data_IF_675088952997
#
_entry.id   IF_675088952997
#
_cell.length_a   1.000
_cell.length_b   1.000
_cell.length_c   1.000
_cell.angle_alpha   90.00
_cell.angle_beta   90.00
_cell.angle_gamma   90.00
#
_symmetry.space_group_name_H-M   'P 1'
#
loop_
_entity.id
_entity.type
_entity.pdbx_description
1 polymer ?
#
# COMPACT_ATOMS: atom_id res chain seq x y z
N UNK A 1 -24.91 -10.54 -2.60
CA UNK A 1 -23.82 -9.77 -3.07
C UNK A 1 -23.21 -10.72 -2.03
N UNK A 2 -22.05 -11.36 -1.90
CA UNK A 2 -20.97 -11.88 -0.46
C UNK A 2 -20.22 -10.78 -0.15
N UNK A 3 -20.45 -9.59 0.29
CA UNK A 3 -19.81 -8.58 0.96
C UNK A 3 -18.86 -9.14 1.70
N UNK A 4 -18.58 -10.44 2.55
CA UNK A 4 -17.30 -10.92 3.43
C UNK A 4 -16.27 -11.32 2.57
N UNK A 5 -16.73 -12.02 0.99
CA UNK A 5 -15.71 -12.12 -0.23
C UNK A 5 -14.79 -11.15 -0.55
N UNK A 6 -15.54 -9.59 -1.18
CA UNK A 6 -14.57 -8.90 -0.96
C UNK A 6 -14.13 -8.29 0.02
N UNK A 7 -14.29 -8.32 1.27
CA UNK A 7 -13.55 -7.65 2.49
C UNK A 7 -12.63 -8.69 2.81
N UNK A 8 -12.57 -9.51 2.50
CA UNK A 8 -11.58 -10.59 3.02
C UNK A 8 -9.98 -9.93 1.61
N UNK A 9 -10.89 -10.68 0.77
CA UNK A 9 -10.23 -9.68 -0.64
C UNK A 9 -9.01 -8.65 -0.19
N UNK A 10 -10.17 -7.51 -0.26
CA UNK A 10 -9.71 -6.13 -0.13
C UNK A 10 -8.26 -6.03 1.05
N UNK A 11 -8.45 -7.08 2.06
CA UNK A 11 -7.54 -7.28 3.42
C UNK A 11 -6.76 -7.91 2.92
N UNK A 12 -6.47 -8.81 1.86
CA UNK A 12 -5.62 -9.54 1.11
C UNK A 12 -4.59 -8.98 0.59
N UNK A 13 -5.27 -7.56 -0.47
CA UNK A 13 -4.51 -7.03 -1.18
C UNK A 13 -4.34 -5.74 -0.12
N UNK A 14 -4.73 -5.43 0.98
CA UNK A 14 -4.02 -4.76 2.07
C UNK A 14 -2.62 -5.09 2.55
N UNK A 15 -2.70 -6.39 3.05
CA UNK A 15 -1.54 -7.19 3.80
C UNK A 15 -0.29 -7.13 2.25
N UNK A 16 -0.92 -7.65 1.06
CA UNK A 16 0.42 -7.58 0.19
C UNK A 16 0.97 -6.69 -0.28
N UNK A 17 0.17 -5.34 0.01
CA UNK A 17 0.81 -4.24 -0.19
C UNK A 17 1.53 -3.40 0.79
N UNK A 18 1.69 -4.28 1.83
CA UNK A 18 2.34 -3.94 3.04
C UNK A 18 3.56 -4.91 2.98
N UNK A 19 3.14 -5.54 2.28
CA UNK A 19 4.41 -6.64 2.71
C UNK A 19 5.56 -6.77 0.67
N UNK A 20 5.02 -5.87 0.49
CA UNK A 20 5.30 -5.01 -1.34
C UNK A 20 6.88 -4.44 0.06
N UNK A 21 6.44 -3.55 0.67
CA UNK A 21 7.63 -3.08 1.65
C UNK A 21 8.80 -3.57 2.35
N UNK A 22 8.04 -5.08 2.41
CA UNK A 22 9.48 -6.09 2.99
C UNK A 22 10.65 -5.68 2.42
N UNK A 23 11.33 -5.75 1.21
CA UNK A 23 12.21 -6.14 0.59
C UNK A 23 12.96 -4.59 0.79
N UNK A 24 12.60 -3.90 0.72
CA UNK A 24 12.41 -2.72 0.89
C UNK A 24 13.43 -1.93 2.03
N UNK A 25 12.34 -2.31 3.39
CA UNK A 25 13.36 -2.26 4.55
C UNK A 25 14.17 -3.25 4.93
N UNK A 26 14.37 -4.75 4.75
CA UNK A 26 15.15 -5.45 5.03
C UNK A 26 16.76 -5.16 4.61
N UNK A 27 16.24 -4.63 2.82
CA UNK A 27 17.90 -5.11 1.96
C UNK A 27 17.97 -3.24 1.93
N UNK A 28 17.92 -2.41 2.09
CA UNK A 28 17.91 -1.11 1.86
C UNK A 28 18.39 -0.79 1.13
N UNK A 29 18.12 -1.42 -0.63
CA UNK A 29 17.86 -0.76 -1.61
C UNK A 29 16.54 -0.73 -2.02
N UNK A 30 16.16 0.50 -2.52
CA UNK A 30 15.31 1.03 -3.01
C UNK A 30 14.69 0.25 -4.87
N UNK A 31 13.82 -1.17 -4.38
CA UNK A 31 13.71 -2.14 -5.31
C UNK A 31 11.99 -1.46 -6.06
N UNK A 32 11.70 -1.64 -7.11
CA UNK A 32 11.22 -1.46 -7.69
C UNK A 32 9.24 -2.25 -7.85
N UNK A 33 9.84 -3.27 -6.62
CA UNK A 33 8.72 -4.00 -5.94
C UNK A 33 8.12 -3.38 -4.88
N UNK A 34 8.22 -1.69 -4.71
CA UNK A 34 7.59 -1.19 -3.69
C UNK A 34 6.48 -0.50 -4.11
N UNK A 35 6.92 -0.50 -5.52
CA UNK A 35 5.62 -0.06 -6.86
C UNK A 35 4.38 -0.71 -6.92
N UNK A 36 4.49 -1.92 -6.53
CA UNK A 36 3.72 -3.04 -6.49
C UNK A 36 2.30 -2.80 -4.89
N UNK A 37 2.71 -1.90 -3.86
CA UNK A 37 1.70 -1.26 -3.45
C UNK A 37 0.59 -0.49 -3.72
N UNK A 38 0.97 0.17 -4.68
CA UNK A 38 0.48 1.41 -5.29
C UNK A 38 -0.64 0.65 -6.20
N UNK A 39 -0.41 -1.05 -6.80
CA UNK A 39 -1.59 -1.48 -7.78
C UNK A 39 -1.91 -2.12 -6.63
N UNK A 40 -1.44 -2.89 -5.61
CA UNK A 40 -2.37 -3.61 -4.65
C UNK A 40 -3.37 -3.18 -3.66
N UNK A 41 -3.13 -1.69 -3.59
CA UNK A 41 -3.55 -0.63 -2.62
C UNK A 41 -4.72 -0.19 -3.57
N UNK A 42 -4.82 -0.14 -4.94
CA UNK A 42 -5.30 0.45 -5.61
C UNK A 42 -6.82 -0.88 -6.09
N UNK A 43 -6.59 -2.02 -6.19
CA UNK A 43 -7.20 -2.89 -6.04
C UNK A 43 -7.70 -3.43 -5.01
N UNK A 44 -7.36 -3.27 -3.64
CA UNK A 44 -7.91 -3.18 -2.54
C UNK A 44 -9.04 -2.04 -2.20
N UNK A 45 -8.89 -1.06 -2.63
CA UNK A 45 -9.75 0.06 -2.80
C UNK A 45 -10.88 -0.34 -3.83
N UNK A 46 -10.86 -0.39 -4.31
CA UNK A 46 -11.81 -1.26 -5.67
C UNK A 46 -12.74 -2.49 -4.72
N UNK A 47 -12.45 -3.39 -4.01
CA UNK A 47 -12.95 -4.80 -3.50
C UNK A 47 -13.42 -3.80 -1.98
N UNK A 48 -12.57 -3.12 -1.68
CA UNK A 48 -13.27 -2.85 -0.32
C UNK A 48 -14.94 -1.41 -0.80
N UNK A 49 -14.79 -0.56 -1.75
CA UNK A 49 -15.72 -0.25 -2.13
C UNK A 49 -17.10 -1.06 -2.83
N UNK A 50 -16.69 -2.09 -3.38
CA UNK A 50 -18.15 -3.10 -3.29
C UNK A 50 -18.47 -3.71 -2.39
N UNK A 51 -17.44 -3.99 -1.06
CA UNK A 51 -18.19 -4.52 0.19
C UNK A 51 -18.44 -3.20 1.07
N UNK A 52 -18.57 -2.19 0.61
CA UNK A 52 -19.01 -0.59 0.93
C UNK A 52 -18.55 -0.54 2.53
N UNK A 53 -16.96 -1.17 2.81
CA UNK A 53 -16.10 -0.76 4.17
C UNK A 53 -15.09 0.51 3.99
N UNK A 54 -15.86 1.42 4.21
CA UNK A 54 -14.98 2.74 4.24
C UNK A 54 -13.65 2.48 4.95
N UNK A 55 -13.41 1.67 6.29
CA UNK A 55 -12.28 1.34 6.46
C UNK A 55 -11.14 1.16 5.79
N UNK A 56 -11.56 -0.16 5.09
CA UNK A 56 -10.70 -0.66 3.89
C UNK A 56 -10.41 0.31 2.91
N UNK A 57 -11.07 0.90 2.29
CA UNK A 57 -10.65 1.91 1.68
C UNK A 57 -10.03 2.94 1.92
N UNK A 58 -10.22 3.24 2.87
CA UNK A 58 -9.04 4.46 3.65
C UNK A 58 -7.78 3.67 3.68
N UNK A 59 -7.57 2.68 4.22
CA UNK A 59 -6.39 1.64 4.67
C UNK A 59 -5.82 1.26 3.45
N UNK A 60 -6.34 1.24 2.44
CA UNK A 60 -5.74 0.83 0.84
C UNK A 60 -5.26 1.77 0.67
N UNK A 61 -6.06 2.86 0.30
CA UNK A 61 -5.62 4.68 0.18
C UNK A 61 -4.01 4.41 0.68
N UNK A 62 -3.88 4.57 2.07
CA UNK A 62 -2.61 4.87 2.53
C UNK A 62 -1.80 3.72 1.88
N UNK A 63 -2.33 2.31 1.72
CA UNK A 63 -0.97 1.70 1.31
C UNK A 63 -0.35 2.34 -0.07
N UNK A 64 -1.50 2.79 -1.05
CA UNK A 64 -1.43 3.17 -2.45
C UNK A 64 -0.86 4.55 -2.47
N UNK A 65 -0.72 5.53 -1.55
CA UNK A 65 0.24 6.96 -1.54
C UNK A 65 1.79 6.58 -0.81
N UNK A 66 2.01 5.46 0.33
CA UNK A 66 2.87 4.99 0.62
C UNK A 66 4.30 5.24 0.45
N UNK A 67 4.42 4.51 -0.73
CA UNK A 67 5.20 4.77 -1.81
C UNK A 67 5.96 6.29 -1.97
N UNK A 68 5.09 7.23 -2.34
CA UNK A 68 5.66 8.43 -2.47
C UNK A 68 5.80 9.71 -1.48
N UNK A 69 4.97 8.82 -0.17
CA UNK A 69 5.50 9.65 0.76
C UNK A 69 6.59 9.20 1.97
N UNK A 70 6.82 8.18 1.96
CA UNK A 70 7.91 7.36 2.77
C UNK A 70 9.09 7.92 1.56
N UNK A 71 9.36 7.84 0.47
CA UNK A 71 10.41 8.29 -0.70
C UNK A 71 10.85 9.61 -0.74
N UNK A 72 9.67 10.49 -0.51
CA UNK A 72 9.93 11.76 -1.15
C UNK A 72 10.42 12.62 0.71
N UNK A 73 9.88 11.63 1.64
CA UNK A 73 10.24 12.02 3.40
C UNK A 73 11.67 11.59 3.04
N UNK A 74 12.31 10.53 2.55
CA UNK A 74 13.49 10.01 2.75
C UNK A 74 14.39 11.02 1.70
N UNK A 75 14.09 10.95 0.72
CA UNK A 75 15.03 11.95 0.14
C UNK A 75 14.88 13.97 0.54
N UNK A 76 14.04 14.12 1.30
CA UNK A 76 13.66 15.24 1.80
C UNK A 76 14.74 15.18 3.02
N UNK A 77 14.89 14.45 3.79
CA UNK A 77 16.16 14.37 5.00
C UNK A 77 17.17 14.27 4.18
N UNK A 78 17.97 13.60 3.25
CA UNK A 78 18.84 13.25 2.83
C UNK A 78 19.29 14.53 2.32
N UNK A 79 18.45 15.39 1.72
CA UNK A 79 19.03 16.47 1.24
C UNK A 79 19.10 17.76 2.41
N UNK A 80 18.86 17.28 3.85
CA UNK A 80 18.92 18.62 4.42
C UNK A 80 19.99 18.01 5.61
N UNK A 81 20.61 16.52 5.56
CA UNK A 81 22.22 16.02 5.51
C UNK A 81 23.70 16.13 4.92
N UNK A 82 22.80 16.80 3.26
CA UNK A 82 24.35 16.97 2.17
C UNK A 82 24.48 18.33 2.60
#
# INVERSE_FOLDING_TARGET
MNTHKYMNLSALFFVLGVLAWLPNLILDYGTPLTLLSMLFGALGIVFAGIARNWLLVVANLFVMFSFFLVMGLGYYLYSLDV
#
